data_IF_501594316489
#
_entry.id   IF_501594316489
#
_cell.length_a   1.000
_cell.length_b   1.000
_cell.length_c   1.000
_cell.angle_alpha   90.00
_cell.angle_beta   90.00
_cell.angle_gamma   90.00
#
_symmetry.space_group_name_H-M   'P 1'
#
loop_
_entity.id
_entity.type
_entity.pdbx_description
1 polymer ?
#
# COMPACT_ATOMS: atom_id res chain seq x y z
N UNK A 1 -56.96 24.14 29.53
CA UNK A 1 -55.63 25.05 29.43
C UNK A 1 -54.36 24.88 30.17
N UNK A 2 -54.31 24.19 31.07
CA UNK A 2 -53.34 23.63 32.01
C UNK A 2 -52.57 22.38 31.47
N UNK A 3 -52.96 21.60 31.06
CA UNK A 3 -52.72 20.36 30.18
C UNK A 3 -51.87 21.01 28.81
N UNK A 4 -52.09 22.21 27.98
CA UNK A 4 -51.71 22.51 26.72
C UNK A 4 -50.50 23.07 27.22
N UNK A 5 -50.36 24.13 28.04
CA UNK A 5 -48.94 24.74 28.57
C UNK A 5 -48.03 23.83 29.39
N UNK A 6 -48.20 22.76 30.31
CA UNK A 6 -47.68 21.82 29.91
C UNK A 6 -46.66 21.02 29.00
N UNK A 7 -47.92 20.67 27.98
CA UNK A 7 -46.80 19.62 26.90
C UNK A 7 -46.01 21.00 26.02
N UNK A 8 -46.48 22.50 25.97
CA UNK A 8 -45.89 23.52 25.65
C UNK A 8 -44.47 23.46 26.18
N UNK A 9 -44.14 23.48 27.31
CA UNK A 9 -42.96 23.33 28.10
C UNK A 9 -41.94 22.26 27.93
N UNK A 10 -42.72 21.19 28.13
CA UNK A 10 -42.18 19.88 27.70
C UNK A 10 -41.36 19.74 26.30
N UNK A 11 -41.95 20.34 25.41
CA UNK A 11 -40.94 20.42 24.11
C UNK A 11 -39.98 21.79 23.78
N UNK A 12 -40.43 22.43 24.59
CA UNK A 12 -39.77 23.56 25.09
C UNK A 12 -38.33 23.12 25.25
N UNK A 13 -38.15 22.42 26.39
CA UNK A 13 -37.02 21.76 27.33
C UNK A 13 -35.74 21.20 26.46
N UNK A 14 -36.52 20.86 25.38
CA UNK A 14 -35.21 20.40 24.25
C UNK A 14 -34.09 20.98 23.77
N UNK A 15 -34.26 22.66 23.86
CA UNK A 15 -33.99 23.73 22.57
C UNK A 15 -32.89 24.27 24.02
N UNK A 16 -33.36 24.08 25.22
CA UNK A 16 -32.12 24.45 26.29
C UNK A 16 -31.13 23.62 26.54
N UNK A 17 -30.83 23.00 25.92
CA UNK A 17 -29.65 21.60 26.04
C UNK A 17 -28.88 22.47 25.56
N UNK A 18 -27.82 22.54 26.30
CA UNK A 18 -26.28 22.85 25.83
C UNK A 18 -25.79 21.31 25.46
N UNK A 19 -24.88 21.12 24.31
CA UNK A 19 -24.30 20.36 24.04
C UNK A 19 -22.91 19.58 25.01
N UNK A 20 -22.39 18.33 25.37
CA UNK A 20 -21.50 18.27 26.28
C UNK A 20 -20.42 19.06 25.36
N UNK A 21 -19.50 19.28 26.22
CA UNK A 21 -18.07 20.03 25.90
C UNK A 21 -17.21 18.71 25.32
N UNK A 22 -16.97 18.91 23.82
CA UNK A 22 -16.27 18.15 23.26
C UNK A 22 -14.97 18.09 23.58
N UNK A 23 -14.41 16.74 24.41
CA UNK A 23 -13.44 15.78 25.00
C UNK A 23 -12.61 15.42 23.97
N UNK A 24 -11.47 16.39 23.22
CA UNK A 24 -10.89 15.38 22.28
C UNK A 24 -9.69 14.23 22.03
N UNK A 25 -10.60 12.85 21.69
CA UNK A 25 -9.89 12.14 22.07
C UNK A 25 -8.86 11.86 21.17
N UNK A 26 -7.26 11.98 21.90
CA UNK A 26 -5.77 11.55 21.12
C UNK A 26 -5.99 9.86 20.48
N UNK A 27 -5.92 10.27 19.39
CA UNK A 27 -5.83 8.48 18.55
C UNK A 27 -4.57 8.44 17.83
N UNK A 28 -3.89 7.36 18.04
CA UNK A 28 -3.08 7.27 17.17
C UNK A 28 -3.21 6.86 15.85
N UNK A 29 -2.43 7.62 15.03
CA UNK A 29 -3.07 7.18 13.53
C UNK A 29 -2.07 6.72 12.74
N UNK A 30 -1.69 5.32 12.85
CA UNK A 30 -0.69 4.38 11.88
C UNK A 30 0.07 5.64 10.57
N UNK A 31 0.91 6.09 10.73
CA UNK A 31 1.64 6.77 9.45
C UNK A 31 2.28 5.84 8.63
N UNK A 32 2.36 5.82 7.63
CA UNK A 32 3.14 4.92 6.55
C UNK A 32 4.61 5.41 6.50
N UNK A 33 5.52 4.62 7.31
CA UNK A 33 6.93 5.16 6.97
C UNK A 33 7.43 4.54 5.70
N UNK A 34 8.44 5.45 4.80
CA UNK A 34 9.18 5.45 4.05
C UNK A 34 9.86 4.29 4.31
N UNK A 35 9.67 2.86 3.03
CA UNK A 35 10.61 1.93 3.12
C UNK A 35 12.33 2.32 3.05
N UNK A 36 13.26 2.21 3.14
CA UNK A 36 14.81 2.99 2.32
C UNK A 36 15.22 1.43 2.06
N UNK A 37 15.13 1.14 1.13
CA UNK A 37 15.67 -0.02 0.78
C UNK A 37 16.77 0.74 -0.93
N UNK A 38 17.80 0.00 -1.07
CA UNK A 38 18.93 0.30 -2.02
C UNK A 38 18.05 -0.42 -3.22
N UNK A 39 17.89 0.21 -4.28
CA UNK A 39 17.38 0.32 -5.59
C UNK A 39 18.21 -1.05 -6.18
N UNK A 40 17.57 -2.32 -6.43
CA UNK A 40 17.99 -3.48 -7.13
C UNK A 40 18.24 -3.47 -8.70
N UNK A 41 19.03 -3.63 -9.04
CA UNK A 41 19.84 -3.03 -10.63
C UNK A 41 19.14 -4.37 -11.58
N UNK A 42 18.41 -4.10 -12.69
CA UNK A 42 18.47 -5.24 -13.59
C UNK A 42 19.76 -5.54 -14.18
N UNK A 43 19.74 -7.00 -13.99
CA UNK A 43 20.92 -7.59 -14.52
C UNK A 43 21.17 -7.73 -15.85
N UNK A 44 22.52 -7.69 -16.89
CA UNK A 44 22.65 -7.61 -18.12
C UNK A 44 21.77 -9.22 -18.64
N UNK A 45 20.57 -8.87 -19.09
CA UNK A 45 19.71 -10.30 -19.55
C UNK A 45 20.45 -10.96 -20.85
N UNK A 46 20.69 -12.15 -20.70
CA UNK A 46 21.94 -12.86 -21.91
C UNK A 46 20.60 -12.88 -23.10
N UNK A 47 19.27 -12.54 -22.91
CA UNK A 47 18.58 -12.31 -24.33
C UNK A 47 19.17 -11.13 -25.26
N UNK A 48 19.21 -10.24 -24.58
CA UNK A 48 19.51 -8.77 -25.02
C UNK A 48 20.53 -8.68 -26.50
N UNK A 49 21.56 -9.45 -26.10
CA UNK A 49 21.89 -9.54 -27.90
C UNK A 49 22.05 -10.64 -28.75
N UNK A 50 20.90 -10.99 -28.53
CA UNK A 50 19.89 -12.20 -29.49
C UNK A 50 19.58 -11.48 -30.62
N UNK A 51 20.00 -11.91 -32.12
CA UNK A 51 19.41 -11.45 -33.32
C UNK A 51 18.45 -12.46 -34.03
N UNK A 52 18.27 -11.66 -34.77
CA UNK A 52 17.26 -12.88 -35.84
C UNK A 52 17.67 -14.17 -36.60
N UNK A 53 18.93 -13.43 -36.94
CA UNK A 53 19.72 -15.12 -37.94
C UNK A 53 20.53 -15.48 -37.12
N UNK A 54 20.50 -15.26 -35.35
CA UNK A 54 20.59 -16.53 -34.48
C UNK A 54 19.97 -17.38 -34.63
N UNK A 55 21.37 -18.72 -34.30
CA UNK A 55 20.89 -20.05 -34.42
C UNK A 55 19.94 -20.47 -33.10
N UNK A 56 19.21 -21.39 -33.54
CA UNK A 56 17.85 -22.14 -32.32
C UNK A 56 18.51 -22.07 -31.22
N UNK A 57 20.20 -23.42 -31.48
CA UNK A 57 20.98 -23.24 -30.43
C UNK A 57 21.60 -22.09 -29.55
N UNK A 58 21.53 -21.12 -30.23
CA UNK A 58 22.26 -19.94 -29.33
C UNK A 58 20.99 -19.22 -28.77
N UNK A 59 19.83 -18.67 -29.07
CA UNK A 59 18.54 -18.23 -28.92
C UNK A 59 18.01 -18.87 -27.70
N UNK A 60 17.73 -20.76 -27.70
CA UNK A 60 17.86 -21.75 -26.56
C UNK A 60 18.51 -21.27 -25.10
N UNK A 61 19.96 -21.50 -25.74
CA UNK A 61 20.70 -21.28 -24.45
C UNK A 61 20.83 -19.97 -23.83
N UNK A 62 20.62 -19.23 -24.69
CA UNK A 62 20.66 -17.64 -23.98
C UNK A 62 19.14 -17.36 -22.93
N UNK A 63 18.09 -17.70 -23.51
CA UNK A 63 17.20 -17.92 -22.95
C UNK A 63 16.61 -18.64 -21.91
N UNK A 64 17.45 -19.78 -21.99
CA UNK A 64 17.58 -20.65 -20.08
C UNK A 64 18.60 -20.04 -19.41
N UNK A 65 19.55 -19.02 -19.84
CA UNK A 65 20.56 -18.64 -19.07
C UNK A 65 19.60 -17.74 -18.42
N UNK A 66 18.67 -16.98 -19.15
CA UNK A 66 18.05 -15.42 -18.63
C UNK A 66 16.67 -15.77 -17.69
N UNK A 67 16.47 -17.05 -18.54
CA UNK A 67 15.08 -17.67 -16.95
C UNK A 67 15.50 -17.48 -15.70
N UNK A 68 17.06 -18.13 -15.49
CA UNK A 68 17.84 -18.29 -14.72
C UNK A 68 18.18 -16.94 -14.00
N UNK A 69 18.48 -16.09 -14.41
CA UNK A 69 18.65 -14.41 -14.24
C UNK A 69 17.50 -13.68 -13.94
N UNK A 70 16.74 -14.39 -14.20
CA UNK A 70 15.14 -13.69 -13.88
C UNK A 70 14.72 -14.46 -12.26
N UNK A 71 14.84 -15.40 -12.24
CA UNK A 71 14.59 -16.29 -10.88
C UNK A 71 15.39 -15.44 -10.00
N UNK A 72 16.53 -15.43 -10.04
CA UNK A 72 17.60 -14.43 -9.23
C UNK A 72 16.91 -13.38 -8.92
N UNK A 73 16.91 -12.42 -9.89
CA UNK A 73 16.45 -11.42 -9.63
C UNK A 73 15.17 -11.03 -8.95
N UNK A 74 14.17 -11.99 -9.44
CA UNK A 74 12.83 -12.12 -8.58
C UNK A 74 12.83 -12.19 -6.82
N UNK A 75 13.98 -13.25 -6.58
CA UNK A 75 14.28 -13.21 -5.37
C UNK A 75 15.28 -12.20 -4.61
N UNK A 76 15.53 -11.27 -5.37
CA UNK A 76 16.38 -10.06 -4.94
C UNK A 76 15.03 -9.02 -4.20
N UNK A 77 14.74 -9.00 -5.40
CA UNK A 77 13.25 -7.92 -5.23
C UNK A 77 12.22 -7.96 -4.37
N UNK A 78 12.25 -9.93 -4.03
CA UNK A 78 11.78 -9.90 -2.22
C UNK A 78 12.01 -10.14 -1.51
N UNK A 79 13.14 -9.98 -1.45
CA UNK A 79 14.16 -10.03 -0.21
C UNK A 79 14.29 -8.58 0.20
N UNK A 80 14.48 -7.53 -0.88
CA UNK A 80 13.98 -5.54 -0.59
C UNK A 80 12.89 -5.51 -0.17
N UNK A 81 12.20 -6.26 -0.66
CA UNK A 81 10.70 -6.10 -0.28
C UNK A 81 10.19 -6.38 1.37
N UNK A 82 10.96 -7.72 1.75
CA UNK A 82 11.07 -8.05 3.10
C UNK A 82 11.75 -7.46 4.00
N UNK A 83 12.73 -6.91 3.37
CA UNK A 83 13.83 -5.82 4.70
C UNK A 83 12.17 -4.31 4.60
N UNK A 84 11.17 -4.55 4.17
CA UNK A 84 10.38 -2.81 4.58
C UNK A 84 9.29 -3.49 5.29
N UNK A 85 8.85 -5.25 5.43
CA UNK A 85 7.67 -4.89 6.35
C UNK A 85 8.64 -4.98 7.77
#
# INVERSE_FOLDING_TARGET
MSRLLLCLCLFLAGCAGSPPEPRPLRVEMPLAVPCRVPEVRPPSWAGATLKAGDSLQTKVRALLAERRQRQGYELELQAALRACR
#
